data_IF_423298173527
#
_entry.id   IF_423298173527
#
_cell.length_a   1.000
_cell.length_b   1.000
_cell.length_c   1.000
_cell.angle_alpha   90.00
_cell.angle_beta   90.00
_cell.angle_gamma   90.00
#
_symmetry.space_group_name_H-M   'P 1'
#
loop_
_entity.id
_entity.type
_entity.pdbx_description
1 polymer ?
#
# COMPACT_ATOMS: atom_id res chain seq x y z
N UNK A 1 -6.54 -10.74 -5.70
CA UNK A 1 -7.57 -10.50 -6.42
C UNK A 1 -7.72 -8.78 -6.41
N UNK A 2 -7.36 -7.91 -6.21
CA UNK A 2 -7.24 -6.68 -6.80
C UNK A 2 -6.87 -6.62 -8.06
N UNK A 3 -6.00 -7.40 -8.74
CA UNK A 3 -5.56 -6.93 -10.27
C UNK A 3 -7.57 -7.39 -10.71
N UNK A 4 -7.86 -8.49 -10.15
CA UNK A 4 -9.35 -8.77 -10.98
C UNK A 4 -10.11 -7.55 -10.76
N UNK A 5 -10.47 -6.83 -9.74
CA UNK A 5 -11.16 -6.05 -9.25
C UNK A 5 -10.90 -4.76 -9.88
N UNK A 6 -9.60 -4.12 -10.33
CA UNK A 6 -9.55 -3.01 -11.22
C UNK A 6 -9.65 -3.05 -12.73
N UNK A 7 -9.36 -4.53 -12.76
CA UNK A 7 -9.05 -5.35 -14.74
C UNK A 7 -10.82 -5.74 -14.65
N UNK A 8 -11.54 -6.16 -13.93
CA UNK A 8 -12.94 -6.40 -14.31
C UNK A 8 -14.06 -5.21 -13.68
N UNK A 9 -14.11 -4.36 -14.15
CA UNK A 9 -15.67 -4.15 -14.49
C UNK A 9 -16.21 -4.30 -16.08
N UNK A 10 -16.68 -5.17 -16.15
CA UNK A 10 -17.67 -5.06 -17.81
C UNK A 10 -15.94 -5.51 -18.22
N UNK A 11 -16.99 -7.02 -19.13
CA UNK A 11 -16.39 -7.86 -20.18
C UNK A 11 -16.68 -6.82 -21.44
N UNK A 12 -17.12 -5.46 -21.26
CA UNK A 12 -17.46 -4.66 -22.40
C UNK A 12 -17.02 -2.95 -22.26
N UNK A 13 -16.67 -2.94 -20.87
CA UNK A 13 -15.96 -1.65 -20.78
C UNK A 13 -14.30 -1.70 -21.10
N UNK A 14 -14.27 -0.65 -22.35
CA UNK A 14 -12.83 -0.61 -22.05
C UNK A 14 -11.94 -0.81 -21.46
N UNK A 15 -10.69 -0.95 -21.10
CA UNK A 15 -9.91 -1.41 -20.33
C UNK A 15 -9.23 -0.27 -20.03
N UNK A 16 -9.04 0.17 -18.64
CA UNK A 16 -8.97 1.73 -18.19
C UNK A 16 -8.15 2.01 -18.05
N UNK A 17 -7.18 2.31 -18.48
CA UNK A 17 -5.70 3.26 -18.76
C UNK A 17 -5.62 3.19 -17.40
N UNK A 18 -6.13 3.83 -16.78
CA UNK A 18 -5.90 4.76 -15.56
C UNK A 18 -6.06 3.52 -14.36
N UNK A 19 -6.52 2.10 -14.46
CA UNK A 19 -6.37 1.39 -13.27
C UNK A 19 -5.21 0.40 -13.34
N UNK A 20 -5.25 0.08 -15.08
CA UNK A 20 -3.36 -0.19 -15.43
C UNK A 20 -2.74 0.36 -14.47
N UNK A 21 -2.46 1.69 -15.07
CA UNK A 21 -1.76 2.21 -14.39
C UNK A 21 -1.40 2.46 -12.51
N UNK A 22 -2.70 2.42 -12.28
CA UNK A 22 -2.36 2.13 -10.34
C UNK A 22 -1.72 0.80 -10.57
N UNK A 23 -2.27 -0.35 -10.86
CA UNK A 23 -1.83 -1.31 -10.20
C UNK A 23 -0.48 -1.81 -11.13
N UNK A 24 0.14 -1.02 -12.11
CA UNK A 24 1.64 -1.30 -12.33
C UNK A 24 2.37 -0.18 -11.58
N UNK A 25 2.18 0.89 -11.19
CA UNK A 25 2.98 1.86 -10.47
C UNK A 25 2.59 1.24 -9.27
N UNK A 26 1.88 0.60 -8.47
CA UNK A 26 1.65 0.26 -7.05
C UNK A 26 2.35 -0.45 -7.19
N UNK A 27 2.59 -1.98 -8.08
CA UNK A 27 3.58 -3.08 -7.92
C UNK A 27 4.83 -2.39 -7.79
N UNK A 28 5.49 -1.50 -9.16
CA UNK A 28 6.63 -1.02 -8.90
C UNK A 28 7.28 -0.40 -7.64
N UNK A 29 6.05 0.08 -6.80
CA UNK A 29 6.56 1.07 -5.58
C UNK A 29 6.60 0.22 -4.35
N UNK A 30 5.79 -0.82 -4.19
CA UNK A 30 5.61 -1.80 -3.12
C UNK A 30 6.68 -3.15 -3.36
N UNK A 31 7.20 -3.79 -4.94
CA UNK A 31 7.80 -4.28 -5.01
C UNK A 31 9.23 -4.91 -3.93
N UNK A 32 10.14 -3.77 -3.56
CA UNK A 32 11.32 -3.84 -2.57
C UNK A 32 10.51 -4.27 -1.44
N UNK A 33 9.32 -3.88 -1.09
CA UNK A 33 8.87 -4.55 0.53
C UNK A 33 8.77 -5.60 0.06
N UNK A 34 7.79 -5.99 -0.88
CA UNK A 34 7.01 -7.65 -0.78
C UNK A 34 8.51 -8.68 -0.83
N UNK A 35 9.64 -8.19 -1.62
CA UNK A 35 10.90 -9.01 -1.54
C UNK A 35 11.17 -9.07 -0.31
N UNK A 36 10.68 -7.92 0.94
CA UNK A 36 11.16 -8.05 2.10
C UNK A 36 10.46 -8.90 2.60
N UNK A 37 8.97 -9.17 2.32
CA UNK A 37 8.06 -9.75 3.39
C UNK A 37 7.95 -11.29 2.86
N UNK A 38 7.77 -11.48 1.87
CA UNK A 38 8.41 -12.76 1.10
C UNK A 38 9.70 -14.06 1.77
N UNK A 39 10.47 -13.12 2.11
CA UNK A 39 11.49 -13.84 3.24
C UNK A 39 11.08 -13.52 4.44
N UNK A 40 9.90 -13.50 4.97
CA UNK A 40 9.60 -13.36 6.62
C UNK A 40 8.44 -14.09 6.75
N UNK A 41 7.35 -13.87 5.57
CA UNK A 41 5.91 -14.38 5.57
C UNK A 41 5.56 -15.23 5.06
N UNK A 42 4.58 -15.96 4.98
CA UNK A 42 4.17 -16.98 3.66
C UNK A 42 3.48 -15.94 2.40
N UNK A 43 4.05 -16.31 1.25
CA UNK A 43 3.13 -15.39 -0.07
C UNK A 43 2.02 -15.41 -0.37
N UNK A 44 0.98 -16.12 1.13
CA UNK A 44 -0.22 -15.79 0.55
C UNK A 44 -0.60 -14.47 1.67
N UNK A 45 0.30 -14.13 2.53
CA UNK A 45 0.11 -13.15 3.47
C UNK A 45 0.84 -11.83 2.64
N UNK A 46 1.84 -12.31 2.07
CA UNK A 46 2.63 -11.12 1.16
C UNK A 46 1.85 -10.50 -0.09
N UNK A 47 0.98 -11.64 -0.53
CA UNK A 47 -0.31 -10.60 -1.51
C UNK A 47 -1.66 -10.58 -0.65
N UNK A 48 -1.85 -10.91 0.81
CA UNK A 48 -2.85 -10.06 1.22
C UNK A 48 -2.25 -8.95 1.88
N UNK A 49 -0.99 -8.57 1.65
CA UNK A 49 -0.73 -7.21 2.04
C UNK A 49 -0.66 -6.15 0.79
N UNK A 50 -0.56 -6.73 -0.17
CA UNK A 50 -0.46 -6.08 -1.57
C UNK A 50 -1.56 -5.57 -1.89
N UNK A 51 -2.81 -7.06 -1.75
CA UNK A 51 -4.36 -6.27 -1.86
C UNK A 51 -5.35 -5.52 -0.96
N UNK A 52 -4.81 -5.76 -0.01
CA UNK A 52 -5.06 -4.60 1.09
C UNK A 52 -4.35 -3.53 1.00
N UNK A 53 -3.29 -3.03 0.71
CA UNK A 53 -3.00 -2.14 0.18
C UNK A 53 -3.58 -1.22 -0.93
N UNK A 54 -4.00 -1.72 -2.11
CA UNK A 54 -4.62 -1.65 -2.94
C UNK A 54 -6.43 -1.27 -2.59
N UNK A 55 -7.33 -2.00 -2.05
CA UNK A 55 -8.01 -1.82 -1.40
C UNK A 55 -8.00 -0.30 -0.47
N UNK A 56 -6.82 -0.16 0.87
CA UNK A 56 -6.88 0.94 1.20
C UNK A 56 -6.55 2.26 0.17
N UNK A 57 -5.91 2.30 -0.85
CA UNK A 57 -5.56 3.19 -1.97
C UNK A 57 -6.59 3.55 -2.78
N UNK A 58 -7.61 2.62 -3.37
CA UNK A 58 -8.40 2.84 -4.02
C UNK A 58 -10.02 3.56 -3.01
N UNK A 59 -9.93 2.61 -1.95
CA UNK A 59 -11.32 3.52 -1.13
C UNK A 59 -11.06 4.23 -0.10
N UNK A 60 -9.54 4.75 0.06
CA UNK A 60 -9.04 5.91 0.77
C UNK A 60 -10.44 7.44 0.98
N UNK A 61 -11.01 7.47 0.20
CA UNK A 61 -11.76 8.36 0.34
C UNK A 61 -13.41 8.13 0.98
N UNK A 62 -13.38 6.63 1.11
CA UNK A 62 -14.84 6.09 1.52
C UNK A 62 -14.81 6.59 3.39
N UNK A 63 -15.91 6.92 3.91
CA UNK A 63 -15.59 7.16 5.32
C UNK A 63 -16.05 5.99 5.82
N UNK A 64 -15.89 4.69 5.58
CA UNK A 64 -16.00 3.30 5.83
C UNK A 64 -14.71 2.49 5.49
N UNK A 65 -14.04 3.20 4.45
CA UNK A 65 -13.03 2.60 3.62
C UNK A 65 -12.04 1.78 4.40
N UNK A 66 -11.75 2.12 5.96
CA UNK A 66 -11.03 1.36 6.66
C UNK A 66 -11.45 0.03 8.00
N UNK A 67 -12.61 0.40 7.61
CA UNK A 67 -13.57 -0.63 8.27
C UNK A 67 -13.00 -2.05 7.98
N UNK A 68 -12.83 -3.05 8.90
CA UNK A 68 -12.21 -4.36 8.26
C UNK A 68 -13.16 -5.00 7.43
N UNK A 69 -14.04 -4.76 7.91
CA UNK A 69 -15.24 -5.67 7.43
C UNK A 69 -15.41 -5.61 5.96
N UNK A 70 -15.58 -3.91 5.69
CA UNK A 70 -15.39 -3.29 4.33
C UNK A 70 -14.32 -4.13 3.51
N UNK A 71 -12.79 -3.53 4.01
CA UNK A 71 -11.59 -4.29 3.49
C UNK A 71 -11.28 -5.58 3.08
N UNK A 72 -12.32 -6.57 4.12
CA UNK A 72 -12.41 -7.78 3.74
C UNK A 72 -12.89 -8.03 2.73
N UNK A 73 -14.43 -7.66 2.19
CA UNK A 73 -14.96 -7.68 1.49
C UNK A 73 -14.42 -6.99 -0.36
N UNK A 74 -14.03 -5.89 -0.05
CA UNK A 74 -13.33 -5.86 -1.44
C UNK A 74 -12.15 -6.60 -1.50
N UNK A 75 -11.64 -7.27 -0.41
CA UNK A 75 -10.17 -8.47 -0.47
C UNK A 75 -10.90 -9.78 -1.44
N UNK A 76 -12.23 -10.12 -0.72
CA UNK A 76 -12.77 -11.16 -1.37
C UNK A 76 -14.07 -11.40 -2.26
N UNK A 77 -14.49 -9.89 -1.96
CA UNK A 77 -15.86 -9.86 -2.18
C UNK A 77 -16.88 -9.76 -1.55
N UNK A 78 -18.04 -8.92 -1.59
CA UNK A 78 -19.34 -8.92 -0.42
C UNK A 78 -19.47 -9.93 0.21
N UNK A 79 -19.89 -11.10 -0.57
CA UNK A 79 -20.68 -12.45 -0.26
C UNK A 79 -19.42 -13.24 0.96
N UNK A 80 -18.04 -12.59 0.51
CA UNK A 80 -17.41 -13.20 1.21
C UNK A 80 -16.24 -12.83 2.23
N UNK A 81 -16.87 -11.43 2.92
CA UNK A 81 -16.32 -10.71 3.86
C UNK A 81 -15.73 -11.16 5.05
N UNK A 82 -16.34 -11.80 5.98
CA UNK A 82 -15.82 -12.86 6.46
C UNK A 82 -14.38 -13.66 6.40
N UNK A 83 -14.19 -14.28 5.17
CA UNK A 83 -13.33 -14.71 4.76
C UNK A 83 -11.92 -13.87 4.46
N UNK A 84 -12.28 -12.81 4.18
CA UNK A 84 -11.54 -11.46 3.73
C UNK A 84 -10.62 -10.46 5.17
N UNK A 85 -11.64 -10.58 6.15
CA UNK A 85 -11.82 -9.89 7.36
C UNK A 85 -10.45 -11.29 7.80
N UNK A 86 -10.23 -12.52 8.05
CA UNK A 86 -10.26 -13.63 8.75
C UNK A 86 -8.41 -13.61 8.24
N UNK A 87 -7.99 -13.13 6.53
CA UNK A 87 -7.04 -13.01 5.93
C UNK A 87 -6.47 -11.74 6.58
N UNK A 88 -6.69 -10.92 6.50
CA UNK A 88 -6.39 -9.25 7.31
C UNK A 88 -6.03 -9.29 8.44
N UNK A 89 -6.89 -10.15 9.33
CA UNK A 89 -6.51 -9.93 10.75
C UNK A 89 -5.08 -11.22 10.74
N UNK A 90 -4.97 -12.24 9.74
CA UNK A 90 -3.78 -13.33 10.02
C UNK A 90 -2.90 -12.23 9.80
N UNK A 91 -2.60 -11.80 8.46
CA UNK A 91 -1.53 -10.71 8.07
C UNK A 91 -1.14 -9.74 9.55
N UNK A 92 -2.22 -9.20 9.92
CA UNK A 92 -2.27 -7.97 11.13
C UNK A 92 -1.63 -8.65 12.23
N UNK A 93 -1.96 -9.97 12.26
CA UNK A 93 -1.54 -10.77 13.51
C UNK A 93 -0.20 -11.23 13.60
N UNK A 94 0.66 -11.70 12.82
CA UNK A 94 1.70 -12.91 12.03
C UNK A 94 2.99 -11.84 12.84
N UNK A 95 3.39 -12.62 14.02
CA UNK A 95 4.33 -12.07 14.92
C UNK A 95 5.84 -11.85 13.75
N UNK A 96 5.93 -12.71 12.56
CA UNK A 96 7.25 -12.53 11.56
C UNK A 96 7.53 -11.17 11.26
N UNK A 97 6.76 -10.20 11.08
CA UNK A 97 7.05 -9.12 10.47
C UNK A 97 6.12 -7.83 11.52
N UNK A 98 6.72 -6.60 11.38
CA UNK A 98 6.34 -5.42 12.24
C UNK A 98 6.31 -4.17 10.98
N UNK A 99 5.68 -3.39 11.77
CA UNK A 99 5.40 -2.30 11.30
C UNK A 99 6.77 -1.31 10.90
N UNK A 100 8.05 -1.92 11.67
CA UNK A 100 9.07 -1.33 11.34
C UNK A 100 9.90 -1.32 10.04
N UNK A 101 9.54 -2.38 9.39
CA UNK A 101 9.97 -3.11 7.66
C UNK A 101 8.92 -1.73 6.77
N UNK A 102 7.79 -1.51 7.55
CA UNK A 102 7.70 -0.34 6.67
C UNK A 102 8.13 1.04 6.81
N UNK A 103 8.35 1.38 7.96
CA UNK A 103 9.02 2.53 8.63
C UNK A 103 10.91 2.48 8.11
N UNK A 104 11.31 1.49 7.71
CA UNK A 104 12.64 1.24 7.16
C UNK A 104 12.36 1.65 5.51
N UNK A 105 11.44 1.00 5.06
CA UNK A 105 11.21 1.10 3.47
C UNK A 105 10.77 2.75 2.82
N UNK A 106 10.06 3.35 3.78
CA UNK A 106 10.18 4.59 3.74
C UNK A 106 11.64 5.37 3.91
N UNK A 107 11.88 5.25 5.24
CA UNK A 107 13.36 6.07 5.59
C UNK A 107 14.38 5.50 3.99
N UNK A 108 14.79 4.59 3.95
CA UNK A 108 15.24 4.32 2.46
C UNK A 108 15.11 4.88 0.67
N UNK A 109 14.10 5.43 1.26
CA UNK A 109 13.09 5.75 -0.12
C UNK A 109 13.67 7.41 0.05
N UNK A 110 12.93 7.73 0.97
CA UNK A 110 13.68 9.22 1.29
C UNK A 110 15.09 9.34 1.37
N UNK A 111 15.67 8.75 1.82
CA UNK A 111 17.30 8.57 1.78
C UNK A 111 17.68 8.44 0.14
N UNK A 112 17.17 7.59 -0.69
CA UNK A 112 17.50 7.51 -2.12
C UNK A 112 17.08 8.89 -3.08
N UNK A 113 16.08 9.74 -2.12
CA UNK A 113 15.42 10.59 -2.86
C UNK A 113 16.29 11.82 -2.51
N UNK A 114 17.06 12.13 -1.18
CA UNK A 114 18.05 13.04 -0.82
C UNK A 114 18.88 13.10 -1.76
N UNK A 115 19.51 11.90 -1.94
CA UNK A 115 20.73 11.35 -2.61
C UNK A 115 20.64 12.09 -4.42
N UNK A 116 18.81 11.78 -4.89
CA UNK A 116 18.55 12.28 -6.06
C UNK A 116 18.53 13.70 -6.28
N UNK A 117 18.19 14.51 -5.21
CA UNK A 117 17.57 15.55 -5.10
C UNK A 117 19.32 16.55 -5.01
N UNK A 118 20.48 16.06 -4.50
CA UNK A 118 21.50 16.68 -3.99
C UNK A 118 22.79 16.53 -5.20
N UNK A 119 22.46 15.02 -5.99
CA UNK A 119 22.75 14.89 -7.41
C UNK A 119 22.49 16.13 -8.69
N UNK A 120 21.22 16.29 -8.47
CA UNK A 120 20.83 17.74 -9.57
C UNK A 120 21.08 18.85 -9.12
N UNK A 121 21.60 19.29 -7.93
CA UNK A 121 22.10 20.51 -7.38
C UNK A 121 20.61 21.03 -7.00
N UNK A 122 19.78 20.44 -6.23
CA UNK A 122 18.35 20.86 -5.64
C UNK A 122 18.87 20.74 -4.57
N UNK A 123 18.45 21.24 -2.98
CA UNK A 123 18.76 21.47 -2.00
C UNK A 123 17.38 21.07 -1.20
N UNK A 124 17.45 19.73 -0.56
CA UNK A 124 16.33 18.91 -0.03
C UNK A 124 16.05 19.92 0.81
N UNK A 125 14.50 20.31 1.12
CA UNK A 125 13.62 20.65 2.58
C UNK A 125 13.26 19.55 3.05
N UNK A 126 13.89 19.56 4.61
CA UNK A 126 13.00 19.29 5.67
C UNK A 126 11.95 19.66 6.31
N UNK A 127 10.80 19.41 5.92
CA UNK A 127 9.18 19.65 6.51
C UNK A 127 9.11 18.84 7.67
N UNK A 128 9.28 20.08 8.85
CA UNK A 128 8.81 18.95 10.32
C UNK A 128 7.74 19.66 10.94
N UNK A 129 6.48 18.68 10.90
CA UNK A 129 5.52 18.90 11.57
C UNK A 129 4.72 18.10 12.68
N UNK A 130 4.55 18.62 13.43
CA UNK A 130 4.36 17.52 14.76
C UNK A 130 2.61 17.63 15.01
N UNK A 131 1.99 16.16 14.26
CA UNK A 131 1.26 15.69 14.95
C UNK A 131 1.01 14.74 15.89
N UNK A 132 -0.06 15.48 16.73
CA UNK A 132 -0.13 14.74 18.51
C UNK A 132 -0.60 13.27 18.37
N UNK A 133 -0.42 12.55 17.53
CA UNK A 133 -0.68 10.94 17.64
C UNK A 133 1.40 10.18 17.10
N UNK A 134 2.15 9.75 17.96
CA UNK A 134 2.82 9.42 17.63
C UNK A 134 3.13 8.41 16.55
N UNK A 135 3.68 9.45 15.27
CA UNK A 135 4.12 8.83 14.22
C UNK A 135 4.78 10.12 13.21
N UNK A 136 6.04 9.80 12.90
CA UNK A 136 6.38 10.54 12.67
C UNK A 136 6.27 10.30 11.23
N UNK A 137 5.70 11.56 10.53
CA UNK A 137 5.53 11.27 8.85
C UNK A 137 6.43 12.62 8.33
N UNK A 138 7.18 12.21 7.80
CA UNK A 138 7.87 13.13 6.72
C UNK A 138 7.28 13.15 5.43
N UNK A 139 6.34 14.57 5.33
CA UNK A 139 5.56 14.69 4.71
C UNK A 139 6.53 15.92 3.20
N UNK A 140 7.06 14.95 2.68
CA UNK A 140 7.59 15.96 1.44
C UNK A 140 6.37 16.12 0.21
N UNK A 141 6.54 18.01 0.39
CA UNK A 141 6.03 18.37 -0.55
C UNK A 141 6.75 18.83 -2.05
N UNK A 142 6.30 18.02 -2.73
CA UNK A 142 6.36 17.65 -4.12
C UNK A 142 5.65 17.79 -5.25
N UNK A 143 5.45 18.52 -6.03
CA UNK A 143 3.78 18.87 -6.92
C UNK A 143 4.49 17.77 -7.88
N UNK A 144 2.80 16.79 -8.32
CA UNK A 144 3.01 16.10 -9.11
C UNK A 144 3.76 17.21 -10.86
#
# INVERSE_FOLDING_TARGET
>A
MFRTILQNKDKNASKSRASDFILERGHRYLHPLQLRLDALIDTRLVSTFYDLFMAILVFRHNRMGLLLSELGGYICGLSHAPAGTKRISNLLRCKKWSSTLIDDFFFERSRERIKSLQSNGQRPLLLWDESGSSSKVVEEVGFF
#
